data_IF_024349085190
#
_entry.id   IF_024349085190
#
_cell.length_a   1.000
_cell.length_b   1.000
_cell.length_c   1.000
_cell.angle_alpha   90.00
_cell.angle_beta   90.00
_cell.angle_gamma   90.00
#
_symmetry.space_group_name_H-M   'P 1'
#
loop_
_entity.id
_entity.type
_entity.pdbx_description
1 polymer ?
#
# COMPACT_ATOMS: atom_id res chain seq x y z
N UNK A 1 26.45 33.04 12.49
CA UNK A 1 25.30 33.51 12.09
C UNK A 1 24.80 31.99 11.33
N UNK A 2 23.92 31.75 12.23
CA UNK A 2 23.25 30.00 11.93
C UNK A 2 21.99 30.50 11.32
N UNK A 3 22.18 30.00 10.35
CA UNK A 3 21.36 29.69 8.93
C UNK A 3 19.71 29.33 9.45
N UNK A 4 18.71 29.31 9.98
CA UNK A 4 17.92 28.81 11.15
C UNK A 4 17.33 27.58 9.53
N UNK A 5 16.83 26.23 10.51
CA UNK A 5 16.78 24.92 9.81
C UNK A 5 15.36 24.86 10.20
N UNK A 6 14.81 25.65 9.47
CA UNK A 6 13.21 26.22 9.55
C UNK A 6 12.45 25.53 8.45
N UNK A 7 12.40 24.73 7.25
CA UNK A 7 12.16 24.73 6.18
C UNK A 7 12.17 23.54 5.22
N UNK A 8 12.72 22.18 5.86
CA UNK A 8 12.49 21.17 5.58
C UNK A 8 11.48 20.32 6.26
N UNK A 9 10.83 20.11 6.02
CA UNK A 9 9.34 19.65 6.62
C UNK A 9 9.01 17.47 6.37
N UNK A 10 9.62 17.12 5.58
CA UNK A 10 9.73 15.88 4.99
C UNK A 10 11.11 15.35 3.77
N UNK A 11 11.97 15.00 4.01
CA UNK A 11 12.27 14.15 3.72
C UNK A 11 12.74 12.74 2.97
N UNK A 12 13.73 11.76 2.09
CA UNK A 12 13.59 10.59 2.06
C UNK A 12 13.51 9.43 3.53
N UNK A 13 14.03 10.18 4.56
CA UNK A 13 14.06 9.12 5.50
C UNK A 13 12.19 8.91 6.37
N UNK A 14 11.81 10.47 5.74
CA UNK A 14 10.29 10.44 6.46
C UNK A 14 8.92 9.85 5.76
N UNK A 15 9.76 9.17 4.07
CA UNK A 15 9.07 8.65 3.41
C UNK A 15 9.22 7.28 3.47
N UNK A 16 10.58 7.07 4.09
CA UNK A 16 10.74 5.73 4.52
C UNK A 16 10.04 5.49 5.55
N UNK A 17 10.33 6.00 6.27
CA UNK A 17 9.03 5.81 7.75
C UNK A 17 7.80 5.44 7.88
N UNK A 18 7.30 6.64 7.07
CA UNK A 18 5.70 6.40 6.36
C UNK A 18 5.37 5.71 5.65
N UNK A 19 6.06 4.59 4.80
CA UNK A 19 6.33 3.31 4.29
C UNK A 19 6.03 2.32 5.09
N UNK A 20 7.36 2.29 6.20
CA UNK A 20 7.38 1.21 7.11
C UNK A 20 5.98 1.26 7.98
N UNK A 21 5.80 2.38 8.77
CA UNK A 21 4.57 2.82 9.18
C UNK A 21 3.20 1.64 8.91
N UNK A 22 3.16 2.33 7.12
CA UNK A 22 2.40 1.38 6.12
C UNK A 22 2.37 -0.65 6.24
N UNK A 23 3.28 -0.55 5.76
CA UNK A 23 3.94 -1.77 5.87
C UNK A 23 3.08 -2.72 7.20
N UNK A 24 3.84 -1.91 8.67
CA UNK A 24 3.51 -2.36 10.10
C UNK A 24 2.02 -2.78 9.99
N UNK A 25 1.34 -1.30 9.96
CA UNK A 25 -0.32 -1.12 10.18
C UNK A 25 -1.01 -2.40 9.16
N UNK A 26 -0.85 -2.05 7.73
CA UNK A 26 -1.66 -2.99 7.20
C UNK A 26 -1.42 -4.66 7.14
N UNK A 27 -0.09 -5.04 7.49
CA UNK A 27 0.16 -6.57 7.75
C UNK A 27 -0.28 -6.96 9.50
N UNK A 28 -0.34 -5.81 10.17
CA UNK A 28 -0.26 -6.23 11.55
C UNK A 28 -2.09 -5.96 11.55
N UNK A 29 -2.92 -5.90 11.32
CA UNK A 29 -4.46 -5.62 11.38
C UNK A 29 -4.88 -7.01 10.01
N UNK A 30 -4.08 -7.15 9.16
CA UNK A 30 -4.55 -7.78 7.93
C UNK A 30 -4.33 -9.85 8.49
N UNK A 31 -3.20 -9.46 9.56
CA UNK A 31 -2.76 -10.70 10.41
C UNK A 31 -2.96 -11.22 11.83
N UNK A 32 -3.56 -9.94 12.39
CA UNK A 32 -3.74 -9.62 13.61
C UNK A 32 -2.42 -10.32 14.51
N UNK A 33 -1.43 -9.99 13.65
CA UNK A 33 -0.05 -10.22 14.87
C UNK A 33 1.33 -8.49 14.49
N UNK A 34 1.49 -9.04 15.74
CA UNK A 34 2.74 -7.86 16.05
C UNK A 34 3.66 -7.93 14.95
N UNK A 35 4.13 -6.78 13.86
CA UNK A 35 4.87 -6.35 12.94
C UNK A 35 6.11 -5.61 13.22
N UNK A 36 7.18 -5.42 13.23
CA UNK A 36 7.58 -4.48 13.97
C UNK A 36 9.19 -4.09 13.14
N UNK A 37 9.64 -2.74 12.76
CA UNK A 37 11.05 -2.99 11.98
C UNK A 37 11.85 -2.08 12.72
N UNK A 38 13.04 -2.41 12.05
CA UNK A 38 14.41 -2.13 13.33
C UNK A 38 14.29 -0.27 12.98
N UNK A 39 14.95 0.23 13.93
CA UNK A 39 14.92 1.74 14.22
C UNK A 39 16.22 1.90 13.24
N UNK A 40 17.10 1.54 12.83
CA UNK A 40 18.75 1.60 12.40
C UNK A 40 18.23 0.77 10.89
N UNK A 41 18.57 2.07 9.66
CA UNK A 41 18.38 1.76 8.26
C UNK A 41 19.70 1.38 7.77
N UNK A 42 19.64 0.46 6.92
CA UNK A 42 20.88 0.59 6.32
C UNK A 42 21.32 0.92 4.64
N UNK A 43 21.97 1.80 4.59
CA UNK A 43 22.44 2.11 3.31
C UNK A 43 22.54 1.05 2.59
N UNK A 44 22.46 1.16 1.19
CA UNK A 44 22.41 -0.15 0.34
C UNK A 44 23.02 1.10 -1.41
N UNK A 45 23.80 -0.23 -2.37
CA UNK A 45 23.77 0.59 -3.46
C UNK A 45 23.01 0.05 -4.76
N UNK A 46 22.20 -0.93 -4.10
CA UNK A 46 21.81 -1.51 -5.14
C UNK A 46 20.53 -2.46 -4.76
N UNK A 47 19.13 -2.82 -5.60
CA UNK A 47 18.00 -3.39 -5.14
C UNK A 47 17.93 -4.08 -5.53
N UNK A 48 17.44 -5.01 -5.24
CA UNK A 48 16.95 -6.56 -6.23
C UNK A 48 16.00 -7.45 -5.20
N UNK A 49 15.54 -8.20 -6.36
CA UNK A 49 14.28 -9.49 -5.72
C UNK A 49 15.15 -10.23 -5.01
N UNK A 50 15.32 -10.74 -3.73
CA UNK A 50 15.98 -11.95 -3.39
C UNK A 50 15.13 -13.42 -3.79
N UNK A 51 16.13 -14.40 -3.50
CA UNK A 51 14.85 -15.77 -3.34
C UNK A 51 13.95 -16.27 -2.75
N UNK A 52 12.54 -16.54 -2.94
CA UNK A 52 11.79 -17.23 -2.33
C UNK A 52 10.65 -16.32 -2.58
N UNK A 53 10.14 -15.35 -2.05
CA UNK A 53 9.02 -14.39 -2.14
C UNK A 53 9.23 -13.08 -2.73
N UNK A 54 9.81 -12.51 -3.91
CA UNK A 54 10.12 -10.90 -4.04
C UNK A 54 8.91 -10.04 -4.44
N UNK A 55 8.18 -8.98 -3.85
CA UNK A 55 7.49 -8.21 -4.63
C UNK A 55 8.09 -6.67 -4.75
N UNK A 56 7.88 -6.28 -6.31
CA UNK A 56 8.28 -4.45 -6.20
C UNK A 56 7.16 -3.76 -6.82
N UNK A 57 6.82 -2.36 -6.60
CA UNK A 57 6.38 -1.30 -6.81
C UNK A 57 7.04 0.18 -6.92
N UNK A 58 6.62 0.73 -8.44
CA UNK A 58 6.99 1.80 -8.75
C UNK A 58 6.30 2.80 -8.71
N UNK A 59 6.39 3.66 -8.07
CA UNK A 59 5.58 5.06 -7.61
C UNK A 59 6.31 6.24 -8.81
N UNK A 60 5.44 7.19 -9.59
CA UNK A 60 5.76 8.11 -9.80
C UNK A 60 4.80 9.53 -9.92
N UNK A 61 5.06 10.58 -10.29
CA UNK A 61 4.75 11.82 -10.05
C UNK A 61 4.79 12.74 -9.34
N UNK A 62 4.83 13.37 -8.51
CA UNK A 62 5.73 14.08 -7.34
C UNK A 62 6.88 13.42 -6.92
N UNK A 63 7.58 12.55 -7.18
CA UNK A 63 8.70 12.07 -6.80
C UNK A 63 8.33 10.91 -7.55
N UNK A 64 9.71 10.37 -7.66
CA UNK A 64 10.08 8.90 -8.48
C UNK A 64 10.24 7.78 -7.90
N UNK A 65 10.02 6.59 -7.44
CA UNK A 65 10.84 5.39 -6.83
C UNK A 65 10.74 4.06 -6.59
N UNK A 66 11.00 3.12 -6.26
CA UNK A 66 11.05 1.56 -6.11
C UNK A 66 10.88 1.43 -4.92
N UNK A 67 10.42 0.71 -5.05
CA UNK A 67 9.98 0.12 -3.34
C UNK A 67 10.04 -1.62 -3.91
N UNK A 68 10.74 -2.36 -2.89
CA UNK A 68 11.22 -4.06 -3.02
C UNK A 68 10.64 -4.31 -1.92
N UNK A 69 9.80 -5.48 -1.35
CA UNK A 69 9.64 -6.39 -0.64
C UNK A 69 10.53 -7.94 -0.45
N UNK A 70 10.92 -8.58 0.51
CA UNK A 70 11.98 -9.70 -0.28
C UNK A 70 11.18 -10.49 1.14
N UNK A 71 10.20 -11.37 1.21
CA UNK A 71 10.36 -12.72 1.83
C UNK A 71 10.58 -13.50 2.12
N UNK A 72 11.23 -13.79 3.34
CA UNK A 72 11.40 -15.62 3.21
C UNK A 72 10.72 -16.89 3.02
N UNK A 73 10.61 -17.81 2.57
CA UNK A 73 9.82 -18.52 2.52
C UNK A 73 8.70 -19.02 3.49
N UNK A 74 9.53 -18.54 4.83
CA UNK A 74 9.23 -19.01 6.02
C UNK A 74 8.07 -18.03 6.64
N UNK A 75 8.89 -16.58 6.05
CA UNK A 75 7.81 -15.37 6.69
C UNK A 75 6.71 -15.32 5.68
N UNK A 76 6.57 -15.60 4.45
CA UNK A 76 5.82 -15.53 3.79
C UNK A 76 4.47 -16.32 4.28
N UNK A 77 4.64 -17.92 4.58
CA UNK A 77 3.99 -18.61 4.59
C UNK A 77 3.25 -18.60 6.22
N UNK A 78 4.72 -17.87 7.13
CA UNK A 78 4.05 -17.34 8.52
C UNK A 78 2.53 -15.77 7.99
N UNK A 79 2.71 -15.19 7.24
CA UNK A 79 1.93 -13.93 7.03
C UNK A 79 0.57 -14.29 6.32
N UNK A 80 0.53 -15.38 5.27
CA UNK A 80 -0.39 -16.20 4.50
C UNK A 80 -1.11 -16.69 5.48
N UNK A 81 -0.41 -17.48 6.36
CA UNK A 81 -1.09 -18.92 7.22
C UNK A 81 -2.33 -17.54 7.99
N UNK A 82 -1.46 -16.56 8.74
CA UNK A 82 -2.55 -16.15 9.87
C UNK A 82 -3.24 -15.27 8.72
N UNK A 83 -3.48 -14.55 7.99
CA UNK A 83 -4.16 -14.02 7.02
C UNK A 83 -4.89 -15.02 6.89
N UNK A 84 -5.04 -16.26 6.57
CA UNK A 84 -6.40 -17.03 6.08
C UNK A 84 -6.91 -17.85 7.59
N UNK A 85 -6.35 -17.91 8.54
CA UNK A 85 -6.54 -18.27 9.39
C UNK A 85 -7.61 -17.05 10.10
N UNK A 86 -7.48 -15.24 10.28
CA UNK A 86 -8.18 -14.54 10.33
C UNK A 86 -9.25 -14.80 9.50
N UNK A 87 -9.21 -15.23 8.38
CA UNK A 87 -10.63 -15.25 8.17
C UNK A 87 -11.58 -16.35 7.99
N UNK A 88 -11.21 -17.12 8.82
CA UNK A 88 -11.53 -18.29 9.35
C UNK A 88 -11.08 -19.55 8.76
N UNK A 89 -10.61 -19.90 7.83
CA UNK A 89 -10.31 -20.80 6.91
C UNK A 89 -9.38 -21.97 7.64
N UNK A 90 -9.64 -22.74 7.74
CA UNK A 90 -8.99 -24.48 8.42
C UNK A 90 -7.40 -24.61 8.21
N UNK A 91 -6.67 -24.79 8.70
CA UNK A 91 -5.27 -24.97 8.76
C UNK A 91 -5.14 -26.47 7.80
N UNK A 92 -5.98 -27.00 7.69
CA UNK A 92 -6.10 -28.49 6.52
C UNK A 92 -6.09 -27.92 4.90
N UNK A 93 -6.83 -26.97 5.15
CA UNK A 93 -7.19 -26.13 3.61
C UNK A 93 -6.16 -25.38 3.15
N UNK A 94 -5.48 -24.74 4.18
CA UNK A 94 -4.14 -23.91 3.78
C UNK A 94 -2.98 -24.35 2.45
N UNK A 95 -2.68 -23.51 1.82
CA UNK A 95 -1.43 -24.04 1.34
C UNK A 95 -0.54 -24.44 1.62
N UNK A 96 0.09 -25.61 1.57
CA UNK A 96 1.24 -26.18 1.96
C UNK A 96 2.82 -25.61 1.67
N UNK A 97 2.99 -24.81 0.52
CA UNK A 97 4.08 -24.21 -0.58
C UNK A 97 4.18 -22.66 -0.17
N UNK A 98 5.09 -21.88 0.02
CA UNK A 98 5.36 -20.48 -0.36
C UNK A 98 5.06 -20.51 -2.18
N UNK A 99 5.25 -21.52 -2.60
CA UNK A 99 5.36 -20.57 -4.41
C UNK A 99 3.81 -21.33 -5.05
N UNK A 100 2.92 -21.68 -4.09
CA UNK A 100 1.48 -21.52 -4.39
C UNK A 100 1.23 -20.60 -4.81
N UNK A 101 0.57 -20.19 -6.24
CA UNK A 101 -0.57 -19.17 -6.34
C UNK A 101 -1.28 -18.32 -5.47
N UNK A 102 -1.98 -19.16 -4.47
CA UNK A 102 -2.64 -18.80 -3.96
C UNK A 102 -1.43 -17.46 -2.66
N UNK A 103 -1.04 -17.97 -2.37
CA UNK A 103 -0.12 -17.37 -1.27
C UNK A 103 0.91 -15.99 -2.40
N UNK A 104 1.18 -16.34 -2.99
CA UNK A 104 1.19 -14.74 -4.38
C UNK A 104 0.56 -13.84 -4.52
N UNK A 105 -0.98 -14.58 -4.70
CA UNK A 105 -2.11 -13.64 -4.64
C UNK A 105 -2.31 -13.06 -3.46
N UNK A 106 -2.85 -13.54 -1.92
CA UNK A 106 -2.70 -13.00 -1.22
C UNK A 106 -1.53 -11.99 -0.51
N UNK A 107 -0.21 -12.24 -1.11
CA UNK A 107 0.73 -11.39 -0.62
C UNK A 107 0.63 -10.02 -1.36
N UNK A 108 0.45 -10.15 -2.61
CA UNK A 108 0.18 -9.01 -3.62
C UNK A 108 -0.93 -8.41 -3.12
N UNK A 109 -1.87 -8.90 -2.68
CA UNK A 109 -3.20 -8.25 -1.97
C UNK A 109 -2.96 -7.54 -1.04
N UNK A 110 -1.99 -7.81 0.06
CA UNK A 110 -1.43 -7.03 1.14
C UNK A 110 -0.83 -6.22 0.58
N UNK A 111 0.04 -6.22 -0.79
CA UNK A 111 1.45 -5.24 -1.24
C UNK A 111 0.15 -3.71 -1.88
N UNK A 112 -0.99 -4.61 -2.56
CA UNK A 112 -1.78 -3.62 -2.87
C UNK A 112 -1.94 -2.35 -1.56
N UNK A 113 -2.63 -3.11 -0.60
CA UNK A 113 -3.07 -2.50 0.49
C UNK A 113 -1.77 -1.05 0.92
N UNK A 114 -0.95 -2.01 1.32
CA UNK A 114 0.60 -1.38 1.61
C UNK A 114 0.57 -0.26 0.92
N UNK A 115 0.80 -0.38 -0.29
CA UNK A 115 0.78 0.68 -1.38
C UNK A 115 -0.17 1.74 -1.39
N UNK A 116 -1.40 0.90 -1.22
CA UNK A 116 -2.43 2.34 -1.25
C UNK A 116 -2.31 3.05 -0.16
N UNK A 117 -1.84 2.71 0.98
CA UNK A 117 -2.32 3.25 2.45
C UNK A 117 -1.29 4.27 2.42
N UNK A 118 0.14 3.90 1.67
CA UNK A 118 1.46 4.66 1.92
C UNK A 118 0.88 6.34 0.57
N UNK A 119 0.36 5.93 -0.36
CA UNK A 119 0.44 7.04 -1.73
C UNK A 119 -1.18 7.47 -0.91
N UNK A 120 -2.18 7.35 -0.13
CA UNK A 120 -2.93 8.13 0.71
C UNK A 120 -2.35 9.08 1.54
N UNK A 121 -1.45 8.63 2.34
CA UNK A 121 -0.83 9.53 3.20
C UNK A 121 0.02 10.56 2.81
N UNK A 122 0.77 10.22 1.88
CA UNK A 122 2.03 11.25 0.62
C UNK A 122 1.07 11.56 0.28
N UNK A 123 0.01 11.97 -0.33
CA UNK A 123 -1.12 12.60 -1.00
C UNK A 123 -1.62 13.76 0.35
N UNK A 124 -2.27 13.26 0.91
CA UNK A 124 -2.48 13.91 1.94
C UNK A 124 -1.68 15.04 2.92
N UNK A 125 -0.62 14.27 3.14
CA UNK A 125 0.41 15.24 3.68
C UNK A 125 1.59 16.16 2.84
N UNK A 126 2.16 15.83 1.16
CA UNK A 126 2.64 16.47 0.52
C UNK A 126 1.36 17.48 -0.28
N UNK A 127 0.55 16.61 -0.22
CA UNK A 127 -0.64 17.64 -1.42
C UNK A 127 -0.11 17.84 -2.42
N UNK A 128 0.56 16.44 -2.86
CA UNK A 128 0.93 15.87 -4.02
C UNK A 128 0.33 14.90 -4.56
N UNK A 129 0.44 14.61 -5.85
CA UNK A 129 -0.43 13.17 -6.48
C UNK A 129 0.78 12.30 -7.59
N UNK A 130 0.65 11.01 -6.34
CA UNK A 130 1.50 9.91 -6.74
C UNK A 130 0.41 8.92 -7.39
N UNK A 131 0.93 8.60 -8.78
CA UNK A 131 0.93 7.37 -9.05
C UNK A 131 1.46 6.16 -9.15
N UNK A 132 0.92 4.85 -8.77
CA UNK A 132 1.37 3.57 -8.98
C UNK A 132 1.34 2.62 -10.23
N UNK A 133 2.10 2.12 -10.21
CA UNK A 133 2.07 0.62 -10.67
C UNK A 133 1.39 -0.56 -9.78
N UNK A 134 0.95 -1.68 -10.64
CA UNK A 134 0.88 -2.63 -9.78
C UNK A 134 1.69 -3.88 -9.52
N UNK A 135 1.96 -3.81 -8.19
CA UNK A 135 2.48 -4.64 -7.56
C UNK A 135 2.96 -5.92 -8.25
N UNK A 136 4.24 -6.22 -8.50
CA UNK A 136 4.14 -7.33 -8.83
C UNK A 136 4.82 -8.67 -7.95
N UNK A 137 4.42 -9.53 -7.96
CA UNK A 137 4.47 -10.61 -6.51
C UNK A 137 5.14 -11.58 -8.14
N UNK A 138 6.59 -11.62 -6.84
CA UNK A 138 7.45 -12.81 -7.94
C UNK A 138 8.18 -14.03 -7.25
N UNK A 139 7.67 -15.02 -7.45
CA UNK A 139 8.45 -16.68 -6.95
C UNK A 139 9.96 -16.74 -7.29
N UNK A 140 10.88 -16.59 -6.76
CA UNK A 140 12.25 -16.53 -7.37
C UNK A 140 12.95 -17.84 -6.41
N UNK A 141 13.35 -18.34 -7.81
CA UNK A 141 14.85 -19.22 -6.98
C UNK A 141 16.16 -18.52 -7.03
N UNK A 142 16.50 -17.82 -7.85
CA UNK A 142 17.84 -16.89 -7.67
C UNK A 142 17.34 -15.28 -7.03
N UNK A 143 18.49 -14.82 -7.18
CA UNK A 143 18.67 -13.32 -6.82
C UNK A 143 18.57 -12.64 -8.30
N UNK A 144 16.91 -11.50 -8.68
CA UNK A 144 17.33 -10.62 -9.49
C UNK A 144 17.59 -9.45 -9.31
N UNK A 145 18.27 -8.96 -9.96
CA UNK A 145 18.69 -7.20 -9.82
C UNK A 145 17.50 -6.32 -10.23
N UNK A 146 17.07 -5.57 -9.49
CA UNK A 146 16.36 -4.56 -10.57
C UNK A 146 16.78 -3.16 -10.96
N UNK A 147 17.12 -2.75 -11.60
CA UNK A 147 17.67 -1.65 -12.66
C UNK A 147 16.37 -0.44 -12.71
N UNK A 148 16.67 -0.04 -12.33
CA UNK A 148 14.81 1.15 -12.46
C UNK A 148 15.89 2.44 -13.52
N UNK A 149 14.95 1.97 -14.89
CA UNK A 149 15.44 3.13 -16.07
C UNK A 149 15.11 3.99 -16.07
N UNK A 150 14.91 5.07 -15.12
CA UNK A 150 14.23 6.54 -14.36
C UNK A 150 15.42 7.32 -14.38
N UNK A 151 15.77 8.35 -15.04
CA UNK A 151 17.44 9.34 -15.15
C UNK A 151 16.77 9.81 -13.01
N UNK A 152 17.70 9.20 -11.92
CA UNK A 152 18.09 9.41 -11.25
C UNK A 152 19.20 9.89 -10.89
N UNK A 153 18.44 11.65 -10.58
CA UNK A 153 19.78 12.56 -10.51
C UNK A 153 20.79 11.81 -9.52
N UNK A 154 20.19 11.58 -8.20
CA UNK A 154 20.64 11.62 -6.78
C UNK A 154 20.44 10.11 -6.13
N UNK A 155 20.23 9.09 -6.74
CA UNK A 155 19.41 7.71 -6.20
C UNK A 155 19.65 7.56 -4.51
N UNK A 156 19.01 8.01 -3.72
CA UNK A 156 18.72 7.10 -2.54
C UNK A 156 18.37 6.15 -2.25
N UNK A 157 19.24 5.33 -1.51
CA UNK A 157 19.01 3.25 -1.22
C UNK A 157 19.17 3.10 -0.03
N UNK A 158 17.81 2.84 0.68
CA UNK A 158 17.23 2.43 1.62
C UNK A 158 16.89 0.99 2.12
N UNK A 159 17.56 -0.08 2.64
CA UNK A 159 16.97 -1.40 3.35
C UNK A 159 16.56 -1.11 4.81
N UNK A 160 15.48 -1.79 4.99
CA UNK A 160 14.89 -1.75 6.84
C UNK A 160 14.48 -3.39 6.98
N UNK A 161 15.26 -4.22 8.10
CA UNK A 161 14.56 -4.99 8.77
C UNK A 161 13.32 -5.06 9.11
N UNK A 162 12.48 -5.90 8.80
CA UNK A 162 11.16 -6.69 9.41
C UNK A 162 11.30 -7.71 10.72
N UNK A 163 10.24 -7.51 11.22
CA UNK A 163 10.36 -8.75 11.90
C UNK A 163 9.21 -9.28 12.34
N UNK A 164 8.62 -10.33 12.49
CA UNK A 164 7.19 -10.90 12.58
C UNK A 164 6.85 -11.23 14.01
N UNK A 165 5.82 -11.85 14.27
CA UNK A 165 5.46 -12.32 15.78
C UNK A 165 6.45 -13.36 15.81
N UNK A 166 6.71 -14.74 14.81
CA UNK A 166 8.03 -15.82 15.26
C UNK A 166 9.26 -14.99 15.17
N UNK A 167 9.20 -14.20 14.88
CA UNK A 167 10.60 -13.56 15.00
C UNK A 167 11.49 -14.16 13.34
N UNK A 168 10.72 -14.03 12.77
CA UNK A 168 10.92 -14.39 11.31
C UNK A 168 11.36 -12.70 10.50
N UNK A 169 12.55 -12.67 9.52
CA UNK A 169 13.07 -11.66 8.43
C UNK A 169 12.15 -11.82 7.59
N UNK A 170 11.82 -10.15 7.13
CA UNK A 170 11.99 -9.73 5.57
C UNK A 170 12.58 -8.39 5.31
N UNK A 171 12.74 -8.43 4.17
CA UNK A 171 13.33 -6.61 3.91
C UNK A 171 12.45 -6.14 2.77
N UNK A 172 12.36 -4.69 3.67
CA UNK A 172 11.57 -3.61 2.38
C UNK A 172 13.23 -2.74 2.36
N UNK A 173 13.17 -3.00 0.69
CA UNK A 173 13.97 -1.55 0.13
C UNK A 173 13.47 -0.69 -0.70
N UNK A 174 14.19 0.66 -0.40
CA UNK A 174 13.44 1.60 -1.12
C UNK A 174 14.79 2.68 -1.77
N UNK A 175 14.43 2.49 -3.43
CA UNK A 175 15.36 2.98 -4.14
C UNK A 175 14.42 4.39 -4.17
N UNK A 176 14.95 5.70 -4.31
CA UNK A 176 14.17 6.57 -4.65
C UNK A 176 15.07 8.40 -4.82
N UNK A 177 14.67 8.89 -5.67
CA UNK A 177 15.07 10.15 -5.73
C UNK A 177 15.86 10.84 -4.63
N UNK A 178 16.68 11.53 -4.23
CA UNK A 178 16.76 12.53 -3.11
C UNK A 178 15.85 13.74 -3.16
N UNK A 179 15.21 13.25 -2.41
CA UNK A 179 13.37 14.45 -2.56
C UNK A 179 13.91 14.81 -0.57
N UNK A 180 13.08 16.35 -0.90
CA UNK A 180 13.31 17.37 0.52
C UNK A 180 11.79 18.32 0.06
N UNK A 181 10.93 18.34 0.86
CA UNK A 181 9.52 18.48 0.96
C UNK A 181 10.18 20.23 1.88
N UNK A 182 9.70 20.83 0.97
CA UNK A 182 9.82 22.57 1.73
C UNK A 182 8.38 23.21 2.05
N UNK A 183 8.41 23.32 3.39
CA UNK A 183 6.83 24.18 3.49
C UNK A 183 6.84 25.49 3.29
N UNK A 184 6.37 25.87 2.24
CA UNK A 184 5.91 27.51 2.14
C UNK A 184 4.87 27.86 2.37
N UNK A 185 3.63 26.97 2.73
CA UNK A 185 2.83 28.27 3.63
C UNK A 185 2.16 26.98 4.65
N UNK A 186 1.88 27.51 5.68
CA UNK A 186 1.21 26.41 6.52
C UNK A 186 -0.13 25.94 6.34
N UNK A 187 -0.35 24.34 5.50
CA UNK A 187 -1.80 24.15 5.64
C UNK A 187 -1.68 22.88 6.89
N UNK A 188 -3.41 22.94 7.10
CA UNK A 188 -3.75 21.69 7.77
C UNK A 188 -3.55 20.35 7.06
N UNK A 189 -2.85 18.95 7.06
CA UNK A 189 -3.44 17.98 6.59
C UNK A 189 -4.78 17.72 6.24
N UNK A 190 -5.26 17.47 4.94
CA UNK A 190 -6.30 16.97 4.60
C UNK A 190 -6.83 15.85 5.43
N UNK A 191 -7.63 15.93 6.90
CA UNK A 191 -8.03 15.25 7.80
C UNK A 191 -8.57 13.99 6.85
N UNK A 192 -8.25 12.69 7.43
CA UNK A 192 -9.41 11.32 6.60
C UNK A 192 -10.64 11.62 6.83
N UNK A 193 -11.39 12.04 5.53
CA UNK A 193 -12.66 12.09 5.70
C UNK A 193 -13.01 10.68 6.59
N UNK A 194 -14.05 10.49 7.96
CA UNK A 194 -14.12 9.61 8.40
C UNK A 194 -14.99 8.62 7.85
N UNK A 195 -15.06 7.65 7.11
CA UNK A 195 -16.18 7.18 6.83
C UNK A 195 -17.92 7.06 7.24
N UNK A 196 -17.64 6.36 8.50
CA UNK A 196 -18.47 6.57 9.62
C UNK A 196 -18.93 8.39 9.48
N UNK A 197 -17.96 9.27 9.27
CA UNK A 197 -18.85 10.64 9.39
C UNK A 197 -19.50 11.28 7.94
N UNK A 198 -18.98 10.83 6.84
CA UNK A 198 -19.38 10.89 5.64
C UNK A 198 -20.83 9.83 5.60
N UNK A 199 -21.20 8.51 5.92
CA UNK A 199 -22.13 8.26 6.42
C UNK A 199 -23.17 8.88 7.37
N UNK A 200 -22.73 9.29 7.98
CA UNK A 200 -23.57 10.39 9.24
C UNK A 200 -24.09 11.19 8.33
N UNK A 201 -23.55 12.07 7.63
CA UNK A 201 -23.47 13.31 7.22
C UNK A 201 -24.56 13.49 5.99
N UNK A 202 -24.57 12.40 4.92
CA UNK A 202 -25.21 11.88 4.13
C UNK A 202 -26.52 11.49 4.77
N UNK A 203 -26.55 10.60 5.80
CA UNK A 203 -27.91 10.21 6.76
C UNK A 203 -28.59 11.39 7.72
N UNK A 204 -27.43 12.64 7.68
CA UNK A 204 -28.44 13.72 8.37
C UNK A 204 -28.73 14.58 7.34
N UNK A 205 -28.17 15.06 6.21
CA UNK A 205 -28.14 16.10 5.51
C UNK A 205 -29.65 15.14 4.35
N UNK A 206 -30.31 14.17 5.08
CA UNK A 206 -31.94 13.81 4.39
C UNK A 206 -31.94 12.94 3.54
N UNK A 207 -32.12 11.39 4.61
CA UNK A 207 -33.24 10.74 4.45
C UNK A 207 -34.45 11.38 4.70
N UNK A 208 -34.50 12.33 3.26
CA UNK A 208 -36.05 12.66 3.10
C UNK A 208 -36.81 11.75 2.31
N UNK A 209 -38.24 10.83 3.15
CA UNK A 209 -38.60 9.97 1.95
C UNK A 209 -39.12 10.33 0.17
N UNK A 210 -37.84 9.50 -0.70
CA UNK A 210 -38.52 9.95 -2.15
C UNK A 210 -40.26 9.31 -1.98
N UNK A 211 -40.78 9.45 -1.57
CA UNK A 211 -42.46 9.51 -2.20
C UNK A 211 -42.56 9.81 -3.37
N UNK A 212 -41.82 8.40 -3.80
CA UNK A 212 -42.41 8.27 -5.59
C UNK A 212 -41.61 7.01 -6.18
N UNK A 213 -41.88 6.08 -5.03
CA UNK A 213 -42.20 5.15 -6.01
C UNK A 213 -43.07 5.24 -6.71
N UNK A 214 -42.79 5.54 -8.12
CA UNK A 214 -43.64 5.40 -9.42
C UNK A 214 -43.43 3.71 -9.17
N UNK A 215 -44.69 3.22 -8.68
CA UNK A 215 -44.30 1.93 -9.76
C UNK A 215 -44.54 2.22 -10.67
N UNK A 216 -43.93 1.52 -11.97
CA UNK A 216 -43.90 1.16 -13.19
C UNK A 216 -45.56 -0.09 -13.10
N UNK A 217 -46.52 1.04 -13.58
CA UNK A 217 -47.46 0.18 -14.41
C UNK A 217 -46.83 -1.08 -15.58
N UNK A 218 -47.33 -1.91 -15.85
CA UNK A 218 -46.32 -3.10 -16.70
C UNK A 218 -47.16 -1.68 -17.98
N UNK A 219 -47.86 -0.82 -18.00
CA UNK A 219 -48.51 -0.33 -19.04
C UNK A 219 -46.76 0.98 -19.75
N UNK A 220 -46.49 1.32 -18.50
CA UNK A 220 -45.18 2.17 -18.78
C UNK A 220 -43.96 1.58 -19.36
N UNK A 221 -43.70 0.60 -18.82
CA UNK A 221 -42.88 -0.19 -19.93
C UNK A 221 -43.14 -0.93 -20.95
N UNK A 222 -44.15 -0.98 -21.58
CA UNK A 222 -44.45 -1.79 -22.45
C UNK A 222 -44.46 0.00 -23.54
N UNK A 223 -44.91 0.79 -23.30
CA UNK A 223 -44.51 2.39 -24.31
C UNK A 223 -43.33 2.38 -24.24
N UNK A 224 -42.45 2.50 -23.64
CA UNK A 224 -41.26 1.99 -23.75
C UNK A 224 -40.72 1.83 -24.37
N UNK A 225 -40.53 0.20 -24.75
CA UNK A 225 -40.97 -0.92 -25.79
C UNK A 225 -41.06 -0.22 -26.97
N UNK A 226 -42.21 0.11 -26.95
CA UNK A 226 -42.93 0.69 -27.97
C UNK A 226 -42.07 1.87 -29.09
N UNK A 227 -41.77 2.72 -28.09
CA UNK A 227 -41.02 3.95 -28.75
C UNK A 227 -39.24 3.21 -29.10
N UNK A 228 -38.69 2.05 -28.56
CA UNK A 228 -37.65 1.45 -28.98
C UNK A 228 -37.96 0.76 -30.30
N UNK A 229 -39.15 0.50 -30.84
CA UNK A 229 -39.00 -0.09 -31.70
C UNK A 229 -38.97 -1.71 -31.97
N UNK A 230 -39.10 -2.26 -30.80
CA UNK A 230 -39.25 -3.97 -30.50
C UNK A 230 -40.84 -4.13 -30.19
#
# INVERSE_FOLDING_TARGET
MEVDDKSIVYGTEDLLTSLCNSVTRVLGIATQSKVHYSAMVQRITKVGLKPDIGCFVLFDGGFTGLVVLNFSADTAMEIYERYMLHMGMPKSELASSHTSDEVSNIMGELMNQIVGDFTGKVRRELQTNITQNQPKMLVLTKQVMLNVDTPLDRPEMRRVSFYTEKNNVFYLELAIDRTEFIRLYDFDPIDVPDPDKLLAEEQATGGAPAGQSQQLSADDSDELLKSLGM
#
